data_IF_697641082686
#
_entry.id   IF_697641082686
#
_cell.length_a   1.000
_cell.length_b   1.000
_cell.length_c   1.000
_cell.angle_alpha   90.00
_cell.angle_beta   90.00
_cell.angle_gamma   90.00
#
_symmetry.space_group_name_H-M   'P 1'
#
loop_
_entity.id
_entity.type
_entity.pdbx_description
1 polymer ?
#
# COMPACT_ATOMS: atom_id res chain seq x y z
N UNK A 1 29.90 -30.61 -27.99
CA UNK A 1 28.44 -30.62 -27.40
C UNK A 1 28.10 -30.06 -26.02
N UNK A 2 29.14 -30.70 -25.12
CA UNK A 2 29.32 -29.99 -23.74
C UNK A 2 28.91 -28.41 -23.41
N UNK A 3 29.50 -27.59 -24.15
CA UNK A 3 29.41 -25.85 -23.52
C UNK A 3 27.70 -25.63 -24.40
N UNK A 4 27.26 -26.31 -25.15
CA UNK A 4 25.92 -26.08 -25.48
C UNK A 4 25.04 -25.95 -24.51
N UNK A 5 24.73 -27.26 -23.63
CA UNK A 5 24.37 -27.29 -22.55
C UNK A 5 24.38 -26.81 -21.38
N UNK A 6 25.69 -26.43 -20.78
CA UNK A 6 25.90 -25.25 -20.38
C UNK A 6 25.35 -23.79 -20.34
N UNK A 7 25.65 -23.50 -21.24
CA UNK A 7 24.93 -22.54 -21.68
C UNK A 7 23.30 -22.09 -22.33
N UNK A 8 22.91 -23.40 -22.41
CA UNK A 8 21.22 -23.30 -22.06
C UNK A 8 20.81 -23.24 -20.73
N UNK A 9 21.57 -24.30 -19.51
CA UNK A 9 21.18 -24.35 -18.29
C UNK A 9 21.25 -22.65 -17.50
N UNK A 10 22.26 -22.08 -18.26
CA UNK A 10 22.81 -20.43 -17.67
C UNK A 10 21.56 -19.66 -18.02
N UNK A 11 20.98 -19.52 -19.35
CA UNK A 11 19.98 -18.79 -19.70
C UNK A 11 18.77 -18.94 -19.08
N UNK A 12 18.35 -20.54 -18.96
CA UNK A 12 17.52 -20.83 -18.30
C UNK A 12 16.98 -20.47 -16.57
N UNK A 13 18.43 -20.65 -15.83
CA UNK A 13 18.53 -19.59 -15.10
C UNK A 13 18.43 -18.06 -14.28
N UNK A 14 18.73 -17.66 -15.50
CA UNK A 14 18.70 -16.08 -15.33
C UNK A 14 17.19 -15.71 -15.47
N UNK A 15 16.53 -16.77 -16.62
CA UNK A 15 14.67 -16.02 -16.80
C UNK A 15 13.95 -16.45 -15.66
N UNK A 16 14.58 -17.74 -14.81
CA UNK A 16 14.17 -17.83 -13.69
C UNK A 16 13.59 -16.86 -12.62
N UNK A 17 15.22 -16.19 -12.69
CA UNK A 17 15.37 -15.89 -11.60
C UNK A 17 14.37 -14.43 -11.95
N UNK A 18 14.92 -13.70 -13.10
CA UNK A 18 14.35 -12.36 -13.81
C UNK A 18 12.00 -12.69 -13.55
N UNK A 19 11.63 -13.84 -13.57
CA UNK A 19 10.05 -13.78 -13.31
C UNK A 19 9.84 -14.41 -12.20
N UNK A 20 10.97 -14.96 -11.09
CA UNK A 20 10.62 -14.47 -9.75
C UNK A 20 10.75 -13.34 -9.06
N UNK A 21 11.35 -12.51 -9.69
CA UNK A 21 11.87 -11.02 -8.79
C UNK A 21 10.41 -10.20 -9.34
N UNK A 22 10.06 -10.29 -10.59
CA UNK A 22 8.95 -9.82 -11.08
C UNK A 22 7.23 -10.29 -10.24
N UNK A 23 7.49 -11.39 -10.10
CA UNK A 23 6.41 -11.97 -9.49
C UNK A 23 6.43 -11.57 -7.88
N UNK A 24 7.30 -11.35 -7.51
CA UNK A 24 7.45 -10.60 -6.10
C UNK A 24 6.75 -9.33 -6.40
N UNK A 25 7.71 -8.66 -6.97
CA UNK A 25 7.13 -7.38 -7.42
C UNK A 25 5.67 -6.99 -7.35
N UNK A 26 4.74 -7.58 -8.31
CA UNK A 26 3.23 -7.93 -8.31
C UNK A 26 2.64 -8.40 -7.05
N UNK A 27 3.11 -8.83 -6.17
CA UNK A 27 2.61 -9.08 -5.80
C UNK A 27 2.65 -8.41 -4.02
N UNK A 28 3.70 -7.93 -4.20
CA UNK A 28 4.02 -6.27 -3.02
C UNK A 28 2.48 -5.35 -3.71
N UNK A 29 2.96 -5.23 -5.00
CA UNK A 29 1.68 -3.88 -5.40
C UNK A 29 0.56 -4.16 -5.25
N UNK A 30 -0.06 -5.29 -5.34
CA UNK A 30 -1.62 -5.95 -4.75
C UNK A 30 -1.71 -5.61 -3.86
N UNK A 31 -0.68 -6.35 -2.64
CA UNK A 31 -0.65 -5.98 -1.15
C UNK A 31 -1.30 -4.96 -0.84
N UNK A 32 -0.42 -3.73 -1.03
CA UNK A 32 -0.26 -2.06 -1.17
C UNK A 32 -1.71 -1.65 -2.06
N UNK A 33 -1.68 -1.96 -2.60
CA UNK A 33 -3.47 -1.53 -3.16
C UNK A 33 -4.57 -1.68 -2.44
N UNK A 34 -4.29 -3.02 -2.20
CA UNK A 34 -5.66 -3.55 -1.30
C UNK A 34 -5.58 -2.72 0.18
N UNK A 35 -4.44 -2.58 0.74
CA UNK A 35 -4.06 -2.53 1.80
C UNK A 35 -4.67 -0.62 2.04
N UNK A 36 -4.06 -0.02 0.73
CA UNK A 36 -4.43 1.68 0.53
C UNK A 36 -5.91 1.92 0.53
N UNK A 37 -6.12 0.63 -0.43
CA UNK A 37 -7.86 0.64 -0.02
C UNK A 37 -9.03 0.73 0.91
N UNK A 38 -8.33 -0.07 2.15
CA UNK A 38 -8.92 -0.48 3.17
C UNK A 38 -8.95 0.65 3.99
N UNK A 39 -7.45 1.81 4.17
CA UNK A 39 -7.00 3.30 4.24
C UNK A 39 -7.88 3.95 4.54
N UNK A 40 -8.65 4.45 2.69
CA UNK A 40 -8.84 5.29 2.53
C UNK A 40 -10.38 5.17 2.75
N UNK A 41 -10.62 3.22 3.12
CA UNK A 41 -12.51 3.34 3.46
C UNK A 41 -12.67 3.67 5.12
N UNK A 42 -11.43 3.65 5.51
CA UNK A 42 -11.48 3.91 7.05
C UNK A 42 -11.13 5.21 7.16
N UNK A 43 -10.28 6.23 5.96
CA UNK A 43 -10.39 7.41 6.64
C UNK A 43 -12.25 8.19 5.99
N UNK A 44 -12.90 7.20 5.30
CA UNK A 44 -14.10 7.75 4.74
C UNK A 44 -14.90 8.02 5.60
N UNK A 45 -14.92 6.18 6.07
CA UNK A 45 -15.89 6.52 7.56
C UNK A 45 -15.84 7.31 8.62
N UNK A 46 -14.24 7.88 9.07
CA UNK A 46 -13.89 8.49 10.31
C UNK A 46 -14.60 9.96 9.93
N UNK A 47 -13.80 10.42 8.72
CA UNK A 47 -14.18 11.63 7.70
C UNK A 47 -16.08 12.15 8.24
N UNK A 48 -16.37 10.76 7.50
CA UNK A 48 -18.19 11.14 7.73
C UNK A 48 -19.15 10.95 9.15
N UNK A 49 -18.09 9.92 9.93
CA UNK A 49 -18.70 9.99 10.97
C UNK A 49 -18.46 11.51 11.91
N UNK A 50 -16.87 11.92 11.91
CA UNK A 50 -16.21 13.07 12.95
C UNK A 50 -17.13 14.47 12.16
N UNK A 51 -16.10 14.77 11.22
CA UNK A 51 -16.95 16.27 10.12
C UNK A 51 -18.05 16.39 9.50
N UNK A 52 -18.80 14.55 9.67
CA UNK A 52 -20.34 14.70 9.04
C UNK A 52 -21.75 14.74 10.15
N UNK A 53 -21.45 13.75 10.50
CA UNK A 53 -22.22 13.52 11.69
C UNK A 53 -22.40 14.76 13.46
N UNK A 54 -20.83 14.58 13.50
CA UNK A 54 -20.75 15.07 15.19
C UNK A 54 -19.97 16.43 14.92
N UNK A 55 -20.88 16.92 13.49
CA UNK A 55 -19.69 18.60 13.22
C UNK A 55 -18.68 18.67 13.72
N UNK A 56 -17.79 17.89 14.07
CA UNK A 56 -16.30 18.22 14.63
C UNK A 56 -15.27 18.49 13.40
N UNK A 57 -15.78 19.12 13.02
CA UNK A 57 -15.07 20.11 11.60
C UNK A 57 -13.72 20.34 11.74
N UNK A 58 -12.94 20.13 12.75
CA UNK A 58 -11.65 20.24 13.35
C UNK A 58 -11.10 18.81 13.26
N UNK A 59 -12.02 18.04 13.13
CA UNK A 59 -11.05 15.84 13.06
C UNK A 59 -11.28 15.58 11.71
N UNK A 60 -11.15 16.90 10.55
CA UNK A 60 -11.42 16.44 9.18
C UNK A 60 -9.60 16.27 8.32
N UNK A 61 -9.50 14.85 7.95
CA UNK A 61 -7.91 14.57 7.20
C UNK A 61 -8.57 14.54 5.87
N UNK A 62 -7.61 15.01 4.87
CA UNK A 62 -7.51 15.13 3.48
C UNK A 62 -7.51 14.03 2.75
N UNK A 63 -8.29 13.20 2.42
CA UNK A 63 -7.92 11.95 1.66
C UNK A 63 -7.26 12.15 0.21
N UNK A 64 -6.16 11.57 0.49
CA UNK A 64 -4.89 11.96 -0.41
C UNK A 64 -4.55 10.41 -0.64
N UNK A 65 -4.07 9.92 -2.00
CA UNK A 65 -3.67 8.67 -1.99
C UNK A 65 -2.44 8.20 -1.02
N UNK A 66 -1.61 9.14 -0.41
CA UNK A 66 -0.71 9.54 0.74
C UNK A 66 -0.89 9.03 1.95
N UNK A 67 -2.17 9.49 2.80
CA UNK A 67 -2.96 9.56 3.94
C UNK A 67 -3.19 8.71 3.30
N UNK A 68 -3.88 7.35 2.58
CA UNK A 68 -4.82 6.65 2.59
C UNK A 68 -3.62 5.24 2.54
N UNK A 69 -2.50 5.33 2.18
CA UNK A 69 -1.78 4.90 1.86
C UNK A 69 -0.97 4.43 3.64
N UNK A 70 -1.14 5.77 4.24
CA UNK A 70 -0.44 5.55 5.69
C UNK A 70 -1.45 4.43 6.45
N UNK A 71 -2.79 5.03 6.46
CA UNK A 71 -3.62 4.59 7.22
C UNK A 71 -4.04 3.04 6.84
N UNK A 72 -4.04 2.73 5.67
CA UNK A 72 -3.79 1.65 5.24
C UNK A 72 -2.63 0.12 5.60
N UNK A 73 -1.45 0.64 6.02
CA UNK A 73 -0.67 0.54 6.19
C UNK A 73 -0.55 0.25 7.52
N UNK A 74 -0.79 1.49 8.52
CA UNK A 74 -0.90 1.62 9.69
C UNK A 74 -2.03 0.79 10.52
N UNK A 75 -3.55 1.29 9.71
CA UNK A 75 -4.54 1.08 10.60
C UNK A 75 -5.28 2.14 11.43
N UNK A 76 -5.88 2.18 12.43
CA UNK A 76 -6.10 3.43 13.25
C UNK A 76 -5.26 3.80 13.62
N UNK A 77 -4.50 3.16 14.36
CA UNK A 77 -2.77 3.71 14.70
C UNK A 77 -2.54 5.11 13.51
N UNK A 78 -2.75 4.77 12.27
CA UNK A 78 -2.06 5.67 11.00
C UNK A 78 -3.07 6.90 11.35
N UNK A 79 -4.66 6.72 11.73
CA UNK A 79 -5.39 7.83 11.64
C UNK A 79 -4.89 8.65 12.55
N UNK A 80 -4.78 8.00 13.90
CA UNK A 80 -4.47 8.85 14.72
C UNK A 80 -3.31 10.32 14.43
N UNK A 81 -2.42 9.12 13.79
CA UNK A 81 -0.63 10.27 13.42
C UNK A 81 -1.16 10.95 12.74
N UNK A 82 -1.99 10.48 11.66
CA UNK A 82 -2.53 11.89 10.79
C UNK A 82 -3.19 12.84 11.26
N UNK A 83 -3.98 12.74 12.44
CA UNK A 83 -5.07 13.93 13.39
C UNK A 83 -3.91 14.73 13.53
N UNK A 84 -3.07 13.97 14.40
CA UNK A 84 -2.19 14.44 14.88
C UNK A 84 -1.08 16.00 14.18
N UNK A 85 -0.76 15.51 13.21
CA UNK A 85 -0.22 16.18 12.35
C UNK A 85 -1.19 16.42 11.61
N UNK A 86 -2.16 16.44 11.37
CA UNK A 86 -3.21 17.14 10.63
C UNK A 86 -3.38 18.72 11.80
N UNK A 87 -3.80 18.59 12.92
CA UNK A 87 -4.25 19.39 13.98
C UNK A 87 -2.73 20.65 14.55
N UNK A 88 -1.52 20.17 14.27
CA UNK A 88 -0.59 21.41 14.30
C UNK A 88 -0.58 21.64 13.13
#
# INVERSE_FOLDING_TARGET
MAPQILTFIIVLAVIFIFFKIFNLSIKIFFKLLINALIGAALLFVFNFVFAGLLNLSFFYINITWLTALITGIFGVPGVVVLLIIGLL
#
